data_IF_110314785146
#
_entry.id   IF_110314785146
#
_cell.length_a   1.000
_cell.length_b   1.000
_cell.length_c   1.000
_cell.angle_alpha   90.00
_cell.angle_beta   90.00
_cell.angle_gamma   90.00
#
_symmetry.space_group_name_H-M   'P 1'
#
loop_
_entity.id
_entity.type
_entity.pdbx_description
1 polymer ?
#
# COMPACT_ATOMS: atom_id res chain seq x y z
N UNK A 1 9.21 7.65 -25.73
CA UNK A 1 9.38 8.61 -24.60
C UNK A 1 8.34 9.57 -24.49
N UNK A 2 7.99 10.54 -25.50
CA UNK A 2 7.16 11.67 -25.04
C UNK A 2 5.52 11.12 -24.75
N UNK A 3 5.30 9.86 -25.13
CA UNK A 3 3.68 9.68 -25.07
C UNK A 3 4.02 8.66 -23.29
N UNK A 4 4.66 8.48 -23.12
CA UNK A 4 5.05 7.88 -21.34
C UNK A 4 4.72 8.81 -20.50
N UNK A 5 5.24 10.56 -21.09
CA UNK A 5 5.61 11.58 -19.99
C UNK A 5 4.06 12.40 -20.13
N UNK A 6 3.40 11.82 -21.00
CA UNK A 6 1.44 12.41 -21.10
C UNK A 6 0.83 11.49 -20.24
N UNK A 7 1.33 10.70 -20.05
CA UNK A 7 0.62 9.68 -18.60
C UNK A 7 1.25 9.76 -16.95
N UNK A 8 2.24 10.98 -17.11
CA UNK A 8 2.90 11.03 -16.01
C UNK A 8 1.41 11.59 -15.19
N UNK A 9 0.49 11.95 -14.84
CA UNK A 9 -0.47 13.02 -14.24
C UNK A 9 -1.93 11.88 -13.47
N UNK A 10 -1.05 10.51 -14.52
CA UNK A 10 -2.09 9.65 -13.80
C UNK A 10 -1.15 8.01 -13.10
N UNK A 11 0.21 8.10 -13.78
CA UNK A 11 0.82 6.95 -13.46
C UNK A 11 1.76 7.60 -11.60
N UNK A 12 1.32 9.30 -11.45
CA UNK A 12 2.28 9.48 -10.19
C UNK A 12 1.40 9.15 -9.32
N UNK A 13 0.14 9.43 -9.01
CA UNK A 13 -0.61 9.27 -7.80
C UNK A 13 -0.93 7.55 -7.81
N UNK A 14 -0.84 6.85 -8.60
CA UNK A 14 -1.16 5.62 -8.95
C UNK A 14 -0.22 4.89 -8.21
N UNK A 15 1.70 5.36 -8.61
CA UNK A 15 2.95 4.91 -8.16
C UNK A 15 2.52 5.18 -6.23
N UNK A 16 2.60 5.77 -5.98
CA UNK A 16 2.37 6.65 -4.49
C UNK A 16 1.35 6.17 -4.05
N UNK A 17 0.22 5.59 -4.32
CA UNK A 17 -0.65 4.83 -3.70
C UNK A 17 -0.17 3.58 -3.55
N UNK A 18 0.70 2.64 -4.34
CA UNK A 18 1.27 1.53 -4.31
C UNK A 18 2.65 1.78 -3.05
N UNK A 19 3.40 2.62 -3.46
CA UNK A 19 4.41 3.17 -2.72
C UNK A 19 3.80 3.06 -1.00
N UNK A 20 2.79 4.09 -0.95
CA UNK A 20 2.55 4.03 0.57
C UNK A 20 2.07 2.68 0.96
N UNK A 21 1.10 1.88 -0.04
CA UNK A 21 0.44 0.61 0.83
C UNK A 21 1.75 -0.99 0.76
N UNK A 22 2.10 -0.69 -0.16
CA UNK A 22 3.02 -1.78 0.06
C UNK A 22 4.20 -1.93 1.21
N UNK A 23 4.86 -0.34 1.15
CA UNK A 23 5.83 -0.25 2.56
C UNK A 23 5.05 -0.21 3.87
N UNK A 24 3.48 -0.16 4.17
CA UNK A 24 3.10 -0.36 5.09
C UNK A 24 2.69 -1.37 5.29
N UNK A 25 2.18 -2.21 4.42
CA UNK A 25 2.39 -4.12 4.20
C UNK A 25 3.77 -4.35 4.86
N UNK A 26 4.94 -4.51 3.99
CA UNK A 26 6.00 -4.84 4.55
C UNK A 26 6.97 -4.43 5.82
N UNK A 27 6.43 -2.96 5.80
CA UNK A 27 7.33 -2.07 7.03
C UNK A 27 6.54 -2.15 8.25
N UNK A 28 5.25 -1.25 7.89
CA UNK A 28 4.78 -1.48 9.41
C UNK A 28 4.22 -2.56 10.46
N UNK A 29 3.04 -3.22 9.41
CA UNK A 29 2.61 -4.06 10.20
C UNK A 29 3.34 -5.46 10.51
N UNK A 30 4.46 -5.49 10.05
CA UNK A 30 5.57 -6.41 10.59
C UNK A 30 6.47 -5.95 11.87
N UNK A 31 6.10 -4.92 12.38
CA UNK A 31 6.65 -4.15 13.25
C UNK A 31 5.32 -4.48 14.35
N UNK A 32 4.21 -4.56 14.09
CA UNK A 32 3.23 -4.71 14.87
C UNK A 32 2.54 -6.44 15.64
N UNK A 33 2.11 -6.35 16.72
CA UNK A 33 2.06 -7.88 17.87
C UNK A 33 1.92 -7.60 18.86
N UNK A 34 0.58 -7.96 19.28
CA UNK A 34 -0.10 -7.74 20.53
C UNK A 34 0.57 -9.34 21.29
N UNK A 35 1.28 -9.56 22.19
CA UNK A 35 2.59 -8.21 22.46
C UNK A 35 3.60 -8.14 21.79
N UNK A 36 4.02 -7.03 21.45
CA UNK A 36 4.88 -6.40 20.13
C UNK A 36 6.48 -7.18 20.50
N UNK A 37 6.88 -7.70 21.44
CA UNK A 37 7.99 -8.26 22.18
C UNK A 37 7.86 -9.94 21.06
N UNK A 38 7.04 -10.45 21.32
CA UNK A 38 6.87 -11.74 20.70
C UNK A 38 6.83 -11.70 19.09
N UNK A 39 7.82 -12.79 19.01
CA UNK A 39 7.80 -12.94 17.46
C UNK A 39 6.23 -13.45 16.51
N UNK A 40 5.85 -14.82 17.74
CA UNK A 40 4.70 -14.82 17.18
C UNK A 40 3.49 -14.20 16.98
N UNK A 41 3.22 -13.53 17.70
CA UNK A 41 2.06 -12.37 17.76
C UNK A 41 2.78 -11.10 17.21
N UNK A 42 3.77 -10.96 16.69
CA UNK A 42 3.78 -10.16 15.11
C UNK A 42 3.32 -11.00 14.09
N UNK A 43 3.92 -12.07 13.67
CA UNK A 43 3.63 -13.01 12.99
C UNK A 43 2.39 -13.57 12.78
N UNK A 44 1.62 -13.67 13.93
CA UNK A 44 -0.09 -13.55 13.82
C UNK A 44 -0.73 -12.68 13.43
N UNK A 45 -0.46 -11.71 13.50
CA UNK A 45 -1.15 -10.34 13.88
C UNK A 45 -0.69 -9.79 12.17
N UNK A 46 0.30 -10.10 11.34
CA UNK A 46 1.04 -10.16 9.99
C UNK A 46 0.02 -10.81 9.24
N UNK A 47 -0.30 -11.87 9.58
CA UNK A 47 -1.24 -12.29 9.00
C UNK A 47 -2.32 -12.20 8.38
N UNK A 48 -2.89 -11.78 9.87
CA UNK A 48 -4.53 -11.47 10.00
C UNK A 48 -4.48 -9.90 9.47
N UNK A 49 -3.66 -9.17 9.50
CA UNK A 49 -3.91 -8.04 9.02
C UNK A 49 -3.71 -8.12 7.12
N UNK A 50 -2.74 -9.09 6.24
CA UNK A 50 -2.64 -9.64 5.23
C UNK A 50 -4.03 -9.99 4.87
N UNK A 51 -4.76 -11.28 5.67
CA UNK A 51 -6.14 -11.44 5.52
C UNK A 51 -7.02 -10.55 4.99
N UNK A 52 -7.30 -9.71 6.33
CA UNK A 52 -8.05 -8.48 6.52
C UNK A 52 -7.93 -7.53 4.92
N UNK A 53 -6.62 -7.19 4.93
CA UNK A 53 -6.62 -6.64 3.57
C UNK A 53 -6.76 -7.34 2.09
N UNK A 54 -6.33 -8.43 2.17
CA UNK A 54 -6.76 -9.56 0.75
C UNK A 54 -8.62 -9.30 0.50
N UNK A 55 -9.39 -9.62 1.52
CA UNK A 55 -10.37 -9.81 1.45
C UNK A 55 -11.20 -8.28 1.03
N UNK A 56 -10.24 -6.91 1.83
CA UNK A 56 -10.77 -5.94 1.07
C UNK A 56 -10.59 -5.33 -0.17
N UNK A 57 -9.49 -5.74 -0.92
CA UNK A 57 -8.90 -5.78 -1.97
C UNK A 57 -9.88 -6.51 -2.67
N UNK A 58 -10.45 -8.03 -2.49
CA UNK A 58 -11.49 -9.10 -3.41
C UNK A 58 -12.86 -8.07 -3.29
N UNK A 59 -13.42 -8.05 -2.25
CA UNK A 59 -14.83 -6.81 -2.69
C UNK A 59 -14.13 -6.05 -3.23
N UNK A 60 -13.46 -5.10 -3.22
CA UNK A 60 -13.55 -3.65 -4.37
C UNK A 60 -12.72 -4.01 -5.41
N UNK A 61 -11.91 -5.11 -5.68
CA UNK A 61 -11.76 -5.50 -7.24
C UNK A 61 -12.92 -5.90 -8.02
N UNK A 62 -13.97 -6.67 -7.41
CA UNK A 62 -15.10 -7.44 -7.82
C UNK A 62 -16.41 -6.14 -7.58
N UNK A 63 -16.65 -4.96 -6.60
CA UNK A 63 -17.43 -3.98 -6.89
C UNK A 63 -16.83 -2.52 -8.00
N UNK A 64 -15.60 -2.69 -8.16
CA UNK A 64 -14.92 -1.80 -9.08
C UNK A 64 -15.81 -1.62 -10.52
N UNK A 65 -15.87 -2.97 -10.96
CA UNK A 65 -16.98 -2.84 -12.36
C UNK A 65 -18.33 -2.44 -12.45
N UNK A 66 -18.50 -2.01 -11.03
CA UNK A 66 -20.09 -1.32 -10.94
C UNK A 66 -19.93 0.13 -10.24
N UNK A 67 -18.54 1.08 -9.56
CA UNK A 67 -18.78 1.82 -9.10
C UNK A 67 -17.35 2.23 -10.19
N UNK A 68 -17.21 2.85 -10.95
CA UNK A 68 -16.20 4.24 -11.74
C UNK A 68 -16.26 5.00 -11.05
N UNK A 69 -14.39 5.12 -10.45
CA UNK A 69 -14.34 6.25 -9.64
C UNK A 69 -13.93 7.61 -10.60
N UNK A 70 -14.38 8.65 -10.67
CA UNK A 70 -14.03 10.03 -11.07
C UNK A 70 -12.70 10.27 -10.88
N UNK A 71 -12.06 10.90 -11.92
CA UNK A 71 -10.70 11.81 -11.92
C UNK A 71 -10.22 12.33 -10.65
N UNK A 72 -11.31 13.48 -9.65
CA UNK A 72 -10.69 13.51 -8.32
C UNK A 72 -10.39 12.66 -7.26
N UNK A 73 -11.21 10.97 -7.50
CA UNK A 73 -10.29 10.50 -6.61
C UNK A 73 -9.27 9.47 -6.54
N UNK A 74 -8.50 9.67 -7.66
CA UNK A 74 -7.38 9.31 -8.00
C UNK A 74 -6.37 10.07 -7.33
N UNK A 75 -6.64 11.84 -7.01
CA UNK A 75 -5.55 12.19 -6.15
C UNK A 75 -6.05 12.24 -4.65
N UNK A 76 -7.12 12.26 -4.30
CA UNK A 76 -7.14 12.10 -3.32
C UNK A 76 -7.27 10.61 -2.40
N UNK A 77 -7.32 9.82 -2.88
CA UNK A 77 -6.92 8.18 -2.87
C UNK A 77 -5.33 8.17 -2.11
N UNK A 78 -4.61 8.50 -3.06
CA UNK A 78 -3.06 8.61 -2.26
C UNK A 78 -2.61 9.58 -1.21
N UNK A 79 -3.36 10.89 -0.98
CA UNK A 79 -3.04 11.33 -0.13
C UNK A 79 -3.69 11.01 1.23
N UNK A 80 -5.03 10.07 0.72
CA UNK A 80 -6.02 9.24 2.18
C UNK A 80 -4.87 8.08 2.79
N UNK A 81 -3.53 7.16 1.34
CA UNK A 81 -3.22 6.02 1.98
C UNK A 81 -1.90 6.52 2.40
N UNK A 82 -1.36 7.67 2.22
CA UNK A 82 0.18 8.17 2.95
C UNK A 82 -0.49 8.51 4.37
N UNK A 83 -1.75 9.20 4.37
CA UNK A 83 -2.12 9.34 5.77
C UNK A 83 -2.02 8.16 7.13
N UNK A 84 -2.71 7.38 5.74
CA UNK A 84 -2.99 5.63 6.73
C UNK A 84 -2.00 5.25 6.98
N UNK A 85 -0.39 5.11 5.48
CA UNK A 85 0.87 4.80 6.45
C UNK A 85 1.15 5.74 7.90
N UNK A 86 1.13 6.96 7.64
CA UNK A 86 1.77 7.55 8.96
C UNK A 86 0.51 7.31 10.23
N UNK A 87 -0.22 7.03 9.89
CA UNK A 87 -1.19 6.88 11.11
C UNK A 87 -0.83 5.29 11.83
N UNK A 88 -0.18 4.31 10.76
CA UNK A 88 0.53 2.74 11.03
C UNK A 88 1.13 3.07 12.28
N UNK A 89 2.22 3.74 10.97
CA UNK A 89 3.54 4.01 11.74
C UNK A 89 3.65 4.33 13.54
N UNK A 90 2.64 5.93 13.27
CA UNK A 90 2.31 6.45 14.44
C UNK A 90 1.76 5.49 15.93
N UNK A 91 1.03 4.60 15.27
CA UNK A 91 0.46 3.55 16.28
C UNK A 91 1.93 2.49 16.53
N UNK A 92 2.67 2.11 15.75
CA UNK A 92 3.43 1.16 15.80
C UNK A 92 4.40 1.23 16.57
N UNK A 93 5.21 2.90 16.73
CA UNK A 93 5.87 3.91 17.61
C UNK A 93 5.65 3.99 19.26
N UNK A 94 4.07 4.16 18.99
CA UNK A 94 3.57 4.76 20.55
C UNK A 94 2.61 4.08 21.06
N UNK A 95 2.12 2.74 20.38
CA UNK A 95 1.31 1.69 20.75
C UNK A 95 0.11 2.08 21.73
N UNK A 96 -0.51 3.48 20.94
CA UNK A 96 -1.59 4.22 21.68
C UNK A 96 -2.59 3.79 21.01
N UNK A 97 -3.05 3.07 20.27
CA UNK A 97 -4.00 2.10 19.90
C UNK A 97 -3.73 0.85 19.51
N UNK A 98 -3.64 0.04 20.40
CA UNK A 98 -2.87 -1.51 20.42
C UNK A 98 -3.88 -2.44 20.16
N UNK A 99 -4.84 -2.58 19.39
CA UNK A 99 -6.04 -3.75 19.59
C UNK A 99 -6.45 -4.26 17.88
N UNK A 100 -6.58 -5.63 18.30
CA UNK A 100 -7.17 -6.20 16.70
C UNK A 100 -8.03 -5.67 16.24
N UNK A 101 -8.37 -4.06 16.87
CA UNK A 101 -9.45 -3.15 15.57
C UNK A 101 -8.52 -2.70 14.60
N UNK A 102 -7.06 -3.04 14.68
CA UNK A 102 -6.26 -2.45 13.78
C UNK A 102 -6.92 -2.92 12.08
N UNK A 103 -7.12 -4.36 12.16
CA UNK A 103 -8.00 -5.32 11.31
C UNK A 103 -8.95 -4.56 10.57
N UNK A 104 -9.58 -3.83 10.96
CA UNK A 104 -10.47 -3.00 10.21
C UNK A 104 -10.04 -2.08 9.39
N UNK A 105 -9.08 -1.26 10.24
CA UNK A 105 -8.17 -0.46 9.06
C UNK A 105 -7.62 -1.20 7.67
N UNK A 106 -7.32 -2.40 8.09
CA UNK A 106 -6.10 -2.94 7.11
C UNK A 106 -7.35 -3.57 6.30
N UNK A 107 -8.56 -3.81 6.59
CA UNK A 107 -9.46 -3.72 5.43
C UNK A 107 -9.99 -2.69 4.77
N UNK A 108 -10.32 -1.61 5.35
CA UNK A 108 -10.76 -0.50 4.60
C UNK A 108 -9.36 -0.25 3.81
N UNK A 109 -8.21 -0.18 4.20
CA UNK A 109 -6.80 0.12 3.06
C UNK A 109 -6.64 -1.20 1.93
N UNK A 110 -7.28 -2.20 2.46
CA UNK A 110 -7.54 -3.36 1.01
C UNK A 110 -8.85 -2.88 0.18
N UNK A 111 -9.51 -1.90 0.39
CA UNK A 111 -10.87 -1.62 -0.43
C UNK A 111 -10.13 -0.04 -1.29
N UNK A 112 -9.44 0.47 -0.42
CA UNK A 112 -9.40 1.59 -1.39
C UNK A 112 -8.25 1.46 -1.91
N UNK A 113 -7.01 0.55 -1.98
CA UNK A 113 -6.22 0.01 -2.66
C UNK A 113 -6.37 -0.79 -3.93
N UNK A 114 -7.76 -1.57 -3.72
CA UNK A 114 -8.09 -2.53 -4.98
C UNK A 114 -9.15 -1.45 -5.40
N UNK A 115 -9.54 -0.41 -5.09
CA UNK A 115 -10.74 0.48 -5.83
C UNK A 115 -9.68 1.58 -6.56
N UNK A 116 -8.51 2.01 -6.37
CA UNK A 116 -7.66 2.70 -7.11
C UNK A 116 -6.91 1.86 -8.21
N UNK A 117 -6.93 0.70 -7.79
CA UNK A 117 -6.32 -0.31 -9.02
C UNK A 117 -7.19 -0.60 -10.23
N UNK A 118 -8.30 -1.36 -10.11
CA UNK A 118 -9.44 -0.81 -11.24
C UNK A 118 -9.67 -0.04 -11.70
N UNK A 119 -9.76 1.08 -11.10
CA UNK A 119 -10.20 2.70 -11.62
C UNK A 119 -9.10 3.14 -12.96
N UNK A 120 -7.78 2.95 -12.06
CA UNK A 120 -6.47 3.38 -13.27
C UNK A 120 -6.63 2.40 -14.48
N UNK A 121 -6.86 1.33 -14.14
CA UNK A 121 -6.39 0.30 -15.10
C UNK A 121 -7.72 0.61 -16.19
N UNK A 122 -8.76 0.72 -16.10
CA UNK A 122 -10.01 1.34 -16.56
C UNK A 122 -10.03 2.58 -17.11
N UNK A 123 -9.53 3.90 -16.30
CA UNK A 123 -8.98 5.18 -17.21
C UNK A 123 -8.29 4.97 -18.25
N UNK A 124 -6.67 4.48 -17.82
CA UNK A 124 -5.94 3.90 -18.82
C UNK A 124 -6.48 3.13 -19.87
N UNK A 125 -7.54 2.26 -19.96
CA UNK A 125 -7.60 1.51 -21.33
C UNK A 125 -8.76 2.42 -21.92
N UNK A 126 -9.33 3.56 -20.99
CA UNK A 126 -10.01 4.68 -21.63
C UNK A 126 -9.72 5.88 -22.50
N UNK A 127 -8.76 6.10 -21.79
CA UNK A 127 -8.20 7.39 -22.60
C UNK A 127 -6.62 7.53 -23.41
N UNK A 128 -6.42 5.97 -23.42
CA UNK A 128 -5.37 5.76 -24.32
C UNK A 128 -5.82 5.12 -25.79
N UNK A 129 -5.58 5.47 -26.80
CA UNK A 129 -5.35 4.55 -28.58
C UNK A 129 -5.63 3.70 -28.41
N UNK A 130 -6.63 2.84 -29.00
CA UNK A 130 -6.47 1.46 -29.05
C UNK A 130 -5.36 1.00 -29.94
N UNK A 131 -4.63 1.56 -30.85
CA UNK A 131 -3.48 0.88 -30.99
C UNK A 131 -2.29 0.94 -29.88
N UNK A 132 -2.30 2.07 -28.83
CA UNK A 132 -1.54 1.83 -28.25
C UNK A 132 -1.44 1.84 -26.60
N UNK A 133 -2.64 1.42 -26.25
CA UNK A 133 -3.10 0.48 -25.06
C UNK A 133 -2.41 -0.35 -24.64
N UNK A 134 -2.17 -1.43 -25.37
CA UNK A 134 -2.01 -2.77 -24.58
C UNK A 134 -0.23 -2.28 -24.24
N UNK A 135 0.46 -1.60 -25.05
CA UNK A 135 1.87 -1.06 -25.14
C UNK A 135 1.86 -0.21 -23.34
N UNK A 136 0.94 0.76 -23.44
CA UNK A 136 0.75 1.48 -22.15
C UNK A 136 0.52 0.88 -20.95
N UNK A 137 -0.36 -0.58 -20.88
CA UNK A 137 -0.94 -1.61 -19.77
C UNK A 137 0.57 -2.21 -19.78
N UNK A 138 1.07 -2.61 -20.44
CA UNK A 138 2.78 -3.16 -19.99
C UNK A 138 3.36 -2.21 -19.56
N UNK A 139 3.64 -0.85 -19.91
CA UNK A 139 4.69 -0.04 -19.50
C UNK A 139 4.15 0.14 -18.11
N UNK A 140 2.73 0.23 -17.25
CA UNK A 140 2.30 1.00 -16.37
C UNK A 140 2.52 -0.61 -15.53
N UNK A 141 2.36 -1.71 -15.72
CA UNK A 141 2.81 -2.93 -15.01
C UNK A 141 4.36 -3.49 -14.73
N UNK A 142 5.06 -2.81 -15.82
CA UNK A 142 6.76 -2.44 -15.27
C UNK A 142 6.93 -1.37 -14.27
N UNK A 143 6.43 -0.72 -14.31
CA UNK A 143 6.39 0.56 -13.80
C UNK A 143 5.71 0.62 -12.13
N UNK A 144 4.58 -0.18 -11.89
CA UNK A 144 4.12 -0.93 -10.94
C UNK A 144 4.83 -1.82 -10.20
N UNK A 145 5.26 -2.91 -10.46
CA UNK A 145 6.57 -3.39 -10.23
C UNK A 145 8.00 -2.60 -9.55
N UNK A 146 8.36 -2.01 -10.63
CA UNK A 146 9.55 -1.04 -9.95
C UNK A 146 9.31 -0.82 -8.91
N UNK A 147 7.92 0.61 -8.62
CA UNK A 147 7.51 1.02 -7.66
C UNK A 147 7.29 0.45 -6.19
N UNK A 148 6.64 -0.97 -6.50
CA UNK A 148 6.52 -2.11 -5.41
C UNK A 148 7.90 -2.41 -4.72
N UNK A 149 9.40 -2.56 -5.56
CA UNK A 149 10.60 -2.89 -5.19
C UNK A 149 11.54 -1.47 -4.43
N UNK A 150 11.14 -0.29 -5.10
CA UNK A 150 11.15 0.64 -3.94
C UNK A 150 10.25 0.91 -3.09
N UNK A 151 8.90 0.18 -2.73
CA UNK A 151 8.22 0.82 -1.80
C UNK A 151 8.85 -0.88 -0.48
N UNK A 152 9.26 -1.41 -1.05
CA UNK A 152 9.70 -2.62 -0.02
C UNK A 152 11.48 -2.29 0.34
N UNK A 153 11.81 -1.58 -0.36
CA UNK A 153 12.76 -1.03 0.45
C UNK A 153 12.69 -0.04 1.44
N UNK A 154 12.08 0.55 1.11
CA UNK A 154 11.67 1.83 2.25
C UNK A 154 10.94 1.37 3.32
N UNK A 155 9.87 0.23 3.17
CA UNK A 155 9.61 -0.61 3.93
C UNK A 155 9.99 -1.42 5.58
N UNK A 156 11.36 -1.91 4.01
CA UNK A 156 12.63 -2.58 5.36
C UNK A 156 13.44 -1.31 6.32
N UNK A 157 13.90 -0.35 5.61
CA UNK A 157 14.39 0.76 6.00
C UNK A 157 13.17 1.09 7.57
N UNK A 158 11.91 1.22 7.42
CA UNK A 158 11.26 1.48 8.13
C UNK A 158 10.63 0.20 9.17
N UNK A 159 10.61 -0.34 9.29
CA UNK A 159 10.46 -1.75 9.72
C UNK A 159 12.03 -1.73 10.78
N UNK A 160 13.66 -1.26 10.34
CA UNK A 160 14.48 -1.07 10.95
C UNK A 160 14.31 -0.24 12.17
N UNK A 161 13.83 1.01 11.65
CA UNK A 161 13.24 2.41 12.73
C UNK A 161 12.49 1.78 13.80
N UNK A 162 11.75 0.66 13.54
CA UNK A 162 10.39 0.66 14.60
C UNK A 162 11.04 -0.28 15.38
N UNK A 163 11.85 -1.14 14.74
CA UNK A 163 12.42 -2.60 15.29
C UNK A 163 13.12 -1.58 16.59
N UNK A 164 14.29 -0.61 16.16
CA UNK A 164 14.79 0.32 17.30
C UNK A 164 14.25 0.90 18.03
N UNK A 165 12.87 1.94 18.13
CA UNK A 165 12.02 2.25 18.54
C UNK A 165 11.81 1.62 19.89
N UNK A 166 11.27 0.39 19.17
CA UNK A 166 10.33 -0.40 20.23
C UNK A 166 11.61 -1.48 20.83
N UNK A 167 12.69 -1.83 20.59
CA UNK A 167 14.33 -2.48 21.74
C UNK A 167 13.64 -3.64 20.98
N UNK A 168 13.63 -3.78 19.98
CA UNK A 168 13.32 -5.44 19.18
C UNK A 168 14.61 -6.14 18.89
N UNK A 169 14.65 -7.26 18.93
CA UNK A 169 16.38 -8.20 18.10
C UNK A 169 15.13 -8.55 17.23
N UNK A 170 16.35 -8.18 16.05
CA UNK A 170 16.08 -9.35 14.57
C UNK A 170 15.44 -8.43 13.66
N UNK A 171 15.78 -6.89 13.78
CA UNK A 171 15.40 -6.70 12.24
C UNK A 171 16.29 -6.88 11.38
N UNK A 172 15.53 -6.57 10.06
CA UNK A 172 16.14 -7.19 8.53
C UNK A 172 17.51 -6.03 7.89
N UNK A 173 17.24 -5.17 8.46
CA UNK A 173 18.03 -4.10 8.38
C UNK A 173 18.38 -2.95 9.79
N UNK A 174 19.64 -3.42 10.12
CA UNK A 174 20.01 -2.52 11.76
C UNK A 174 19.84 -0.92 11.16
N UNK A 175 18.79 -0.39 11.30
CA UNK A 175 18.85 1.02 11.44
C UNK A 175 18.68 1.94 12.35
N UNK A 176 19.70 2.79 13.22
CA UNK A 176 19.91 3.67 13.80
C UNK A 176 18.78 4.57 14.15
N UNK A 177 17.41 4.58 14.15
CA UNK A 177 16.43 5.39 14.64
C UNK A 177 16.15 5.34 16.04
#
# INVERSE_FOLDING_TARGET
>A
MKFILTLGPYIIPLATVYLAEYTMQTGVWSAIGFPVESKDARASFYSAAGLAYQAGVFFSRSSGVLFQATRPILYLMPALQVLLLGFFTLVAATHFWYNWGLLVVCFVIGLLGGGVYVNAYTLLSKEIAPSHVELALAAVSVGDTVGVMFADCAGLVLQGCLYSINHLPGASIDVTC
#
